data_IF_255303960834
#
_entry.id   IF_255303960834
#
_cell.length_a   1.000
_cell.length_b   1.000
_cell.length_c   1.000
_cell.angle_alpha   90.00
_cell.angle_beta   90.00
_cell.angle_gamma   90.00
#
_symmetry.space_group_name_H-M   'P 1'
#
loop_
_entity.id
_entity.type
_entity.pdbx_description
1 polymer ?
#
# COMPACT_ATOMS: atom_id res chain seq x y z
N UNK A 1 49.32 -25.68 -12.35
CA UNK A 1 48.31 -24.57 -12.79
C UNK A 1 47.10 -25.14 -12.11
N UNK A 2 46.99 -24.37 -10.98
CA UNK A 2 45.36 -24.80 -10.64
C UNK A 2 44.10 -23.79 -11.25
N UNK A 3 43.34 -24.62 -12.41
CA UNK A 3 41.97 -23.68 -12.42
C UNK A 3 41.58 -23.38 -11.30
N UNK A 4 41.41 -21.63 -11.32
CA UNK A 4 40.73 -21.08 -10.99
C UNK A 4 39.53 -21.33 -10.90
N UNK A 5 38.50 -21.64 -9.99
CA UNK A 5 36.97 -22.17 -10.50
C UNK A 5 36.62 -20.81 -10.11
N UNK A 6 36.30 -20.15 -11.46
CA UNK A 6 35.71 -19.19 -11.35
C UNK A 6 33.69 -19.72 -10.71
N UNK A 7 34.16 -18.91 -9.71
CA UNK A 7 32.59 -18.99 -9.85
C UNK A 7 31.08 -18.20 -10.37
N UNK A 8 30.81 -18.85 -11.38
CA UNK A 8 29.73 -17.98 -12.24
C UNK A 8 28.55 -17.91 -11.15
N UNK A 9 28.67 -16.79 -11.49
CA UNK A 9 27.43 -15.83 -10.55
C UNK A 9 26.21 -16.47 -11.11
N UNK A 10 24.90 -16.78 -10.25
CA UNK A 10 23.79 -17.41 -10.66
C UNK A 10 22.96 -16.15 -11.31
N UNK A 11 22.42 -16.17 -12.56
CA UNK A 11 22.19 -15.46 -12.99
C UNK A 11 20.01 -15.56 -12.95
N UNK A 12 19.91 -14.50 -12.23
CA UNK A 12 18.55 -13.94 -11.45
C UNK A 12 17.61 -12.93 -12.42
N UNK A 13 16.99 -13.33 -12.71
CA UNK A 13 15.63 -12.49 -13.29
C UNK A 13 14.70 -12.03 -11.86
N UNK A 14 14.87 -10.47 -12.30
CA UNK A 14 13.72 -10.00 -11.40
C UNK A 14 12.80 -9.62 -12.08
N UNK A 15 11.38 -9.59 -11.70
CA UNK A 15 10.16 -8.96 -12.89
C UNK A 15 9.50 -8.01 -12.08
N UNK A 16 9.10 -6.84 -12.10
CA UNK A 16 8.68 -5.85 -11.12
C UNK A 16 9.95 -4.95 -10.00
N UNK A 17 9.83 -3.65 -10.57
CA UNK A 17 10.21 -3.28 -9.67
C UNK A 17 9.81 -2.24 -8.62
N UNK A 18 8.88 -2.54 -8.41
CA UNK A 18 8.22 -1.93 -7.11
C UNK A 18 9.29 -2.15 -5.61
N UNK A 19 8.44 -1.81 -4.53
CA UNK A 19 9.68 -1.86 -3.67
C UNK A 19 9.91 -3.83 -3.36
N UNK A 20 9.16 -4.86 -3.49
CA UNK A 20 9.36 -5.78 -3.49
C UNK A 20 10.86 -6.35 -4.27
N UNK A 21 10.86 -5.90 -5.37
CA UNK A 21 11.66 -6.55 -6.54
C UNK A 21 12.90 -5.86 -5.89
N UNK A 22 12.95 -3.97 -5.72
CA UNK A 22 13.98 -3.70 -5.36
C UNK A 22 14.80 -4.10 -4.06
N UNK A 23 13.64 -4.41 -3.41
CA UNK A 23 14.56 -4.74 -1.99
C UNK A 23 15.26 -6.61 -2.40
N UNK A 24 14.43 -7.44 -3.22
CA UNK A 24 15.46 -8.32 -3.69
C UNK A 24 16.63 -8.28 -4.48
N UNK A 25 16.64 -7.22 -5.10
CA UNK A 25 17.58 -6.58 -6.11
C UNK A 25 18.78 -6.21 -5.64
N UNK A 26 18.39 -5.16 -4.35
CA UNK A 26 19.76 -5.15 -3.36
C UNK A 26 20.33 -5.63 -2.42
N UNK A 27 19.31 -6.53 -2.13
CA UNK A 27 19.59 -7.79 -0.94
C UNK A 27 21.50 -9.16 -1.59
N UNK A 28 20.62 -9.26 -3.19
CA UNK A 28 21.46 -9.78 -4.13
C UNK A 28 21.93 -9.48 -4.96
N UNK A 29 22.41 -8.25 -4.95
CA UNK A 29 23.70 -7.49 -5.19
C UNK A 29 25.22 -7.40 -4.81
N UNK A 30 26.16 -7.88 -5.86
CA UNK A 30 27.33 -8.31 -5.99
C UNK A 30 27.37 -9.92 -5.40
N UNK A 31 25.92 -10.48 -5.33
CA UNK A 31 25.82 -11.78 -4.74
C UNK A 31 25.41 -12.86 -6.43
N UNK A 32 24.88 -12.11 -6.65
CA UNK A 32 24.13 -12.80 -8.08
C UNK A 32 23.99 -11.70 -9.00
N UNK A 33 24.30 -12.59 -10.52
CA UNK A 33 23.86 -12.08 -11.99
C UNK A 33 22.53 -11.58 -11.74
N UNK A 34 22.23 -9.77 -12.03
CA UNK A 34 20.35 -10.04 -11.71
C UNK A 34 20.27 -8.65 -13.28
N UNK A 35 19.38 -9.08 -13.68
CA UNK A 35 18.65 -8.27 -14.71
C UNK A 35 17.48 -8.27 -13.67
N UNK A 36 17.04 -6.79 -13.93
CA UNK A 36 15.50 -6.39 -13.39
C UNK A 36 14.79 -6.17 -14.16
N UNK A 37 13.53 -6.76 -14.92
CA UNK A 37 12.53 -5.89 -15.52
C UNK A 37 11.74 -5.05 -15.00
N UNK A 38 10.77 -4.12 -16.08
CA UNK A 38 10.32 -3.43 -15.03
C UNK A 38 9.10 -2.75 -16.56
N UNK A 39 7.64 -3.15 -16.83
CA UNK A 39 6.86 -2.80 -17.88
C UNK A 39 6.63 -1.67 -17.95
N UNK A 40 7.01 -1.04 -16.97
CA UNK A 40 6.35 0.87 -16.71
C UNK A 40 8.05 1.52 -17.82
N UNK A 41 7.19 3.08 -17.82
CA UNK A 41 8.31 3.89 -18.31
C UNK A 41 9.10 4.59 -16.77
N UNK A 42 8.80 4.05 -15.23
CA UNK A 42 9.74 4.48 -14.53
C UNK A 42 9.71 3.15 -13.17
N UNK A 43 10.85 3.12 -12.75
CA UNK A 43 11.29 2.13 -11.59
C UNK A 43 10.30 2.79 -10.48
N UNK A 44 9.92 1.79 -9.60
CA UNK A 44 9.07 1.95 -7.82
C UNK A 44 7.53 1.45 -8.02
N UNK A 45 7.16 1.05 -8.86
CA UNK A 45 5.98 0.74 -9.13
C UNK A 45 5.16 1.76 -7.81
N UNK A 46 4.57 0.96 -7.03
CA UNK A 46 4.16 2.09 -5.59
C UNK A 46 4.82 3.30 -5.37
N UNK A 47 5.90 3.32 -5.17
CA UNK A 47 6.90 4.11 -5.32
C UNK A 47 6.96 4.94 -6.38
N UNK A 48 5.44 6.10 -6.27
CA UNK A 48 5.53 6.80 -7.31
C UNK A 48 5.82 8.48 -7.31
N UNK A 49 6.68 9.09 -7.26
CA UNK A 49 7.19 10.33 -6.87
C UNK A 49 6.72 11.56 -8.16
N UNK A 50 5.92 12.50 -8.87
CA UNK A 50 6.29 13.04 -9.96
C UNK A 50 6.42 14.49 -9.58
N UNK A 51 6.88 15.48 -10.31
CA UNK A 51 7.81 15.92 -10.04
C UNK A 51 7.04 17.10 -10.60
N UNK A 52 6.08 18.59 -9.90
CA UNK A 52 5.42 19.29 -10.10
C UNK A 52 6.03 20.34 -9.82
N UNK A 53 5.72 21.66 -10.75
CA UNK A 53 6.06 22.85 -10.92
C UNK A 53 4.48 23.75 -10.46
N UNK A 54 4.76 24.26 -8.90
CA UNK A 54 3.86 25.13 -8.58
C UNK A 54 4.20 26.18 -8.32
N UNK A 55 3.27 27.53 -7.80
CA UNK A 55 3.59 28.77 -7.07
C UNK A 55 4.46 28.22 -5.86
N UNK A 56 5.52 28.58 -5.37
CA UNK A 56 6.35 28.70 -3.94
C UNK A 56 6.55 30.37 -3.27
N UNK A 57 7.02 30.41 -2.61
CA UNK A 57 6.97 31.70 -1.87
C UNK A 57 8.06 32.40 -2.38
N UNK A 58 8.80 32.62 -3.10
CA UNK A 58 10.14 33.06 -4.05
C UNK A 58 9.61 32.76 -5.62
N UNK A 59 8.38 32.13 -6.18
CA UNK A 59 8.55 32.22 -7.57
C UNK A 59 7.73 30.72 -7.40
N UNK A 60 7.86 29.94 -8.95
CA UNK A 60 7.96 28.50 -9.31
C UNK A 60 8.94 27.79 -9.00
N UNK A 61 8.22 26.84 -8.14
CA UNK A 61 9.20 25.67 -7.84
C UNK A 61 9.14 24.36 -8.29
N UNK A 62 10.14 23.73 -8.54
CA UNK A 62 9.74 22.27 -8.97
C UNK A 62 10.05 21.27 -7.42
N UNK A 63 9.17 20.73 -7.22
CA UNK A 63 9.34 19.74 -6.19
C UNK A 63 8.42 17.86 -6.08
N UNK A 64 9.00 16.78 -6.11
CA UNK A 64 8.80 15.45 -5.53
C UNK A 64 7.26 15.47 -5.08
N UNK A 65 5.81 14.76 -5.46
CA UNK A 65 5.24 14.99 -5.19
C UNK A 65 4.92 13.21 -5.40
N UNK A 66 4.71 12.63 -4.01
CA UNK A 66 4.29 11.01 -3.97
C UNK A 66 3.07 11.23 -3.82
N UNK A 67 2.45 10.01 -5.34
CA UNK A 67 0.84 9.60 -5.13
C UNK A 67 1.03 8.41 -5.06
N UNK A 68 1.80 7.27 -4.37
CA UNK A 68 1.37 6.32 -3.69
C UNK A 68 1.87 5.98 -2.45
N UNK A 69 2.88 5.39 -2.50
CA UNK A 69 3.37 5.09 -1.20
C UNK A 69 3.89 7.10 -0.57
N UNK A 70 2.88 7.07 0.70
CA UNK A 70 3.04 8.13 1.32
C UNK A 70 3.76 8.69 1.99
N UNK A 71 3.69 7.54 3.73
CA UNK A 71 4.06 7.68 4.96
C UNK A 71 4.44 6.27 5.22
N UNK A 72 5.12 6.35 6.31
CA UNK A 72 5.68 5.24 7.00
C UNK A 72 6.05 5.80 8.68
N UNK A 73 5.75 4.90 9.79
CA UNK A 73 6.39 4.91 10.83
C UNK A 73 7.28 3.85 12.21
N UNK A 74 7.70 4.10 12.94
CA UNK A 74 8.86 3.43 13.52
C UNK A 74 8.63 2.46 13.91
N UNK A 75 7.32 2.11 14.87
CA UNK A 75 7.06 0.82 15.04
C UNK A 75 6.73 -0.32 14.36
N UNK A 76 6.32 0.01 13.11
CA UNK A 76 5.75 -0.82 11.95
C UNK A 76 6.58 -0.73 10.55
N UNK A 77 7.82 -0.40 10.45
CA UNK A 77 8.29 -0.02 9.39
C UNK A 77 9.91 -0.31 9.70
N UNK A 78 10.52 -1.56 10.36
CA UNK A 78 11.86 -1.07 11.01
C UNK A 78 12.94 -1.75 9.69
N UNK A 79 12.32 -2.98 8.71
CA UNK A 79 13.31 -2.87 7.55
C UNK A 79 13.09 -1.70 6.83
N UNK A 80 12.53 -0.49 6.66
CA UNK A 80 11.81 0.25 5.53
C UNK A 80 12.97 1.47 5.96
N UNK A 81 13.16 1.41 7.47
CA UNK A 81 13.65 2.95 8.35
C UNK A 81 15.29 2.53 8.09
N UNK A 82 15.27 1.16 8.30
CA UNK A 82 16.83 0.43 8.08
C UNK A 82 17.72 0.54 6.73
N UNK A 83 16.54 0.46 5.39
CA UNK A 83 17.13 1.00 3.76
C UNK A 83 17.24 2.35 4.18
N UNK A 84 16.22 3.09 4.54
CA UNK A 84 16.47 4.59 4.06
C UNK A 84 17.76 5.01 5.10
N UNK A 85 18.02 4.44 6.04
CA UNK A 85 19.19 4.75 6.90
C UNK A 85 20.77 4.67 6.22
N UNK A 86 20.67 2.97 5.65
CA UNK A 86 21.77 2.42 5.03
C UNK A 86 22.14 3.13 3.35
N UNK A 87 20.98 3.95 2.61
CA UNK A 87 21.17 4.65 1.58
C UNK A 87 21.24 5.89 1.75
N UNK A 88 21.09 6.62 2.79
CA UNK A 88 21.04 7.99 3.64
C UNK A 88 20.20 8.60 2.98
N UNK A 89 18.11 8.60 3.20
CA UNK A 89 17.91 8.94 2.52
C UNK A 89 17.23 9.78 3.60
N UNK A 90 17.19 11.10 3.27
CA UNK A 90 16.46 11.78 3.88
C UNK A 90 14.86 11.50 4.48
N UNK A 91 14.27 11.88 5.68
CA UNK A 91 12.96 11.57 6.44
C UNK A 91 12.54 13.08 6.49
N UNK A 92 11.35 13.22 6.79
CA UNK A 92 10.14 14.52 7.15
C UNK A 92 9.07 13.82 8.49
N UNK A 93 9.06 14.72 9.47
CA UNK A 93 7.85 14.49 10.10
C UNK A 93 6.65 14.69 9.37
N UNK A 94 5.39 13.07 9.28
CA UNK A 94 4.41 13.71 8.27
C UNK A 94 2.93 13.69 9.45
N UNK A 95 2.10 13.79 8.91
CA UNK A 95 0.63 14.16 9.77
C UNK A 95 -0.05 12.70 9.39
N UNK A 96 -0.49 12.17 9.99
CA UNK A 96 -1.59 11.02 9.85
C UNK A 96 -3.08 11.17 10.41
N UNK A 97 -3.53 12.58 10.28
CA UNK A 97 -4.87 13.03 10.79
C UNK A 97 -5.63 12.09 10.13
N UNK A 98 -7.15 12.38 10.27
CA UNK A 98 -8.09 11.56 9.50
C UNK A 98 -9.67 12.51 9.72
N UNK A 99 -10.36 12.55 8.26
CA UNK A 99 -11.77 13.07 8.37
C UNK A 99 -12.67 12.45 7.62
N UNK A 100 -13.66 12.72 8.13
CA UNK A 100 -15.04 12.59 6.87
C UNK A 100 -15.91 13.19 6.65
N UNK A 101 -16.39 13.24 5.27
CA UNK A 101 -17.68 14.16 4.71
C UNK A 101 -18.74 12.87 4.60
N UNK A 102 -19.71 12.54 5.29
CA UNK A 102 -20.72 11.63 4.69
C UNK A 102 -22.09 12.76 4.77
N UNK A 103 -22.95 12.56 3.47
CA UNK A 103 -24.23 13.23 3.07
C UNK A 103 -25.27 12.64 3.70
N UNK A 104 -26.20 13.88 4.34
CA UNK A 104 -27.14 13.68 5.29
C UNK A 104 -28.14 13.67 4.59
N UNK A 105 -29.23 13.42 4.86
CA UNK A 105 -31.16 13.74 4.77
C UNK A 105 -31.02 14.89 4.54
N UNK A 106 -31.46 15.90 3.65
CA UNK A 106 -32.08 17.28 3.06
C UNK A 106 -30.97 17.91 2.32
N UNK A 107 -29.83 16.89 2.00
CA UNK A 107 -28.55 17.88 1.45
C UNK A 107 -27.33 18.57 2.10
N UNK A 108 -27.52 18.05 3.59
CA UNK A 108 -26.13 18.52 4.32
C UNK A 108 -25.27 16.84 4.76
N UNK A 109 -23.99 17.71 4.98
CA UNK A 109 -23.07 16.82 4.97
C UNK A 109 -22.71 17.10 6.81
N UNK A 110 -22.18 16.00 7.15
CA UNK A 110 -21.51 15.37 8.17
C UNK A 110 -20.34 15.38 7.60
N UNK A 111 -19.47 16.81 8.80
CA UNK A 111 -18.08 16.56 8.43
C UNK A 111 -17.40 16.70 9.62
N UNK A 112 -16.30 15.87 9.85
CA UNK A 112 -15.33 16.05 11.74
C UNK A 112 -13.96 15.57 11.28
N UNK A 113 -12.99 15.64 11.86
CA UNK A 113 -12.10 14.99 11.78
C UNK A 113 -11.58 14.92 13.02
N UNK A 114 -10.62 13.78 13.48
CA UNK A 114 -10.33 13.05 15.04
C UNK A 114 -8.73 13.65 15.18
N UNK A 115 -8.57 14.50 14.98
CA UNK A 115 -7.19 15.33 15.78
C UNK A 115 -7.16 15.98 16.47
N UNK A 116 -8.21 16.37 17.31
CA UNK A 116 -8.60 17.00 18.64
C UNK A 116 -10.26 17.30 18.88
N UNK A 117 -10.44 17.58 19.91
CA UNK A 117 -12.21 17.90 20.41
C UNK A 117 -12.46 19.09 19.18
N UNK A 118 -11.47 20.17 19.26
CA UNK A 118 -12.03 21.14 18.33
C UNK A 118 -12.55 20.61 16.76
N UNK A 119 -11.84 20.08 16.41
CA UNK A 119 -12.32 18.87 14.79
C UNK A 119 -12.67 18.13 15.30
N UNK A 120 -13.40 17.86 15.81
CA UNK A 120 -14.32 16.82 15.96
C UNK A 120 -15.55 17.14 16.26
N UNK A 121 -15.49 18.38 16.83
CA UNK A 121 -17.05 19.35 16.80
C UNK A 121 -16.64 20.43 15.80
N UNK A 122 -15.96 20.07 14.30
CA UNK A 122 -15.98 21.20 13.60
C UNK A 122 -17.19 21.72 13.35
N UNK A 123 -18.31 20.92 13.29
CA UNK A 123 -19.57 21.52 13.24
C UNK A 123 -20.28 21.18 14.29
N UNK A 124 -20.78 22.82 15.06
CA UNK A 124 -21.10 22.72 16.30
C UNK A 124 -21.97 22.45 16.78
N UNK A 125 -22.89 21.89 15.67
CA UNK A 125 -24.27 21.97 15.73
C UNK A 125 -24.28 20.22 16.55
N UNK A 126 -22.92 19.27 16.17
CA UNK A 126 -23.27 18.03 16.50
C UNK A 126 -22.89 18.02 17.79
N UNK A 127 -22.51 18.51 18.89
CA UNK A 127 -22.32 19.10 19.95
C UNK A 127 -23.53 18.40 21.01
N UNK A 128 -25.25 18.90 20.38
CA UNK A 128 -25.89 18.38 20.98
C UNK A 128 -26.67 17.48 19.64
N UNK A 129 -25.91 16.61 19.21
CA UNK A 129 -26.45 15.57 18.32
C UNK A 129 -26.04 14.19 18.58
N UNK A 130 -27.85 13.65 19.77
CA UNK A 130 -27.02 11.88 19.89
C UNK A 130 -26.87 11.30 19.46
N UNK A 131 -27.61 11.19 17.70
CA UNK A 131 -26.31 9.92 16.97
C UNK A 131 -24.73 9.90 16.79
N UNK A 132 -24.46 11.22 16.72
CA UNK A 132 -22.78 11.57 17.06
C UNK A 132 -22.08 11.56 18.07
N UNK A 133 -22.88 11.80 18.93
CA UNK A 133 -22.84 11.60 20.44
C UNK A 133 -22.36 9.70 20.79
N UNK A 134 -23.58 8.90 20.33
CA UNK A 134 -23.34 8.06 20.38
C UNK A 134 -22.09 7.13 19.43
N UNK A 135 -21.50 7.73 18.54
CA UNK A 135 -20.85 7.32 17.87
C UNK A 135 -19.78 7.39 18.29
N UNK A 136 -19.22 8.53 19.09
CA UNK A 136 -18.51 9.03 20.03
C UNK A 136 -17.70 7.80 21.28
N UNK A 137 -18.88 7.43 21.33
CA UNK A 137 -19.07 6.52 22.59
C UNK A 137 -18.79 5.29 22.16
N UNK A 138 -19.09 4.57 20.87
CA UNK A 138 -19.00 3.75 19.96
C UNK A 138 -17.43 3.68 19.79
N UNK A 139 -16.87 4.54 18.99
CA UNK A 139 -15.04 4.68 18.94
C UNK A 139 -14.71 4.39 20.13
N UNK A 140 -14.73 4.70 21.77
CA UNK A 140 -13.97 5.14 23.01
C UNK A 140 -14.10 3.18 23.32
N UNK A 141 -15.33 2.32 23.00
CA UNK A 141 -16.14 1.27 22.99
C UNK A 141 -15.00 0.36 22.65
N UNK A 142 -15.34 0.63 21.27
CA UNK A 142 -14.44 0.10 19.91
C UNK A 142 -12.93 -0.54 20.39
N UNK A 143 -12.36 1.04 21.09
CA UNK A 143 -10.94 1.11 21.00
C UNK A 143 -10.61 -0.01 22.72
N UNK A 144 -11.39 -0.36 23.29
CA UNK A 144 -11.09 -0.28 24.51
C UNK A 144 -10.78 -2.19 24.41
N UNK A 145 -12.13 -2.37 23.47
CA UNK A 145 -12.27 -4.34 23.30
C UNK A 145 -11.26 -4.53 22.38
N UNK A 146 -11.17 -4.47 21.19
CA UNK A 146 -9.98 -4.11 20.43
C UNK A 146 -8.69 -4.15 20.80
N UNK A 147 -8.71 -3.25 21.86
CA UNK A 147 -7.39 -3.41 22.35
C UNK A 147 -7.01 -4.47 23.37
N UNK A 148 -7.70 -4.41 24.43
CA UNK A 148 -7.51 -5.59 25.38
C UNK A 148 -8.14 -7.16 24.31
N UNK A 149 -8.36 -7.34 23.49
CA UNK A 149 -8.38 -8.41 22.24
C UNK A 149 -7.04 -9.08 22.24
N UNK A 150 -6.21 -7.70 21.63
CA UNK A 150 -5.32 -7.42 20.89
C UNK A 150 -4.14 -8.08 21.99
N UNK A 151 -4.09 -7.15 23.46
CA UNK A 151 -3.18 -7.86 24.30
C UNK A 151 -3.25 -9.06 24.96
N UNK A 152 -3.90 -9.77 25.05
CA UNK A 152 -4.52 -11.11 24.96
C UNK A 152 -4.28 -12.01 24.14
N UNK A 153 -3.73 -11.21 22.64
CA UNK A 153 -3.45 -12.48 21.19
C UNK A 153 -4.72 -13.06 21.18
N UNK A 154 -6.21 -13.01 21.55
CA UNK A 154 -7.36 -13.48 21.52
C UNK A 154 -8.05 -13.68 20.15
N UNK A 155 -7.28 -12.29 19.34
CA UNK A 155 -7.76 -11.99 18.10
C UNK A 155 -6.91 -13.39 16.93
N UNK A 156 -6.37 -14.15 17.45
CA UNK A 156 -5.44 -15.24 16.22
C UNK A 156 -6.72 -16.32 16.01
N UNK A 157 -7.86 -16.09 16.97
CA UNK A 157 -8.78 -16.94 16.74
C UNK A 157 -10.28 -16.66 15.87
N UNK A 158 -10.28 -15.41 16.25
CA UNK A 158 -11.41 -14.75 15.63
C UNK A 158 -10.96 -14.44 13.76
N UNK A 159 -11.57 -15.96 13.54
CA UNK A 159 -11.51 -15.49 12.24
C UNK A 159 -13.08 -15.26 11.32
N UNK A 160 -13.71 -14.85 12.07
CA UNK A 160 -15.17 -14.62 11.58
C UNK A 160 -14.94 -12.93 11.01
N UNK A 161 -16.06 -12.72 9.90
CA UNK A 161 -16.00 -11.33 9.14
C UNK A 161 -16.34 -10.19 10.32
N UNK A 162 -16.18 -9.14 10.12
CA UNK A 162 -16.22 -7.98 10.50
C UNK A 162 -17.55 -7.69 10.98
N UNK A 163 -17.85 -7.95 9.73
CA UNK A 163 -19.60 -7.86 9.75
C UNK A 163 -20.52 -8.67 10.72
N UNK A 164 -20.07 -9.47 11.04
CA UNK A 164 -20.54 -10.17 12.48
C UNK A 164 -20.44 -10.08 13.88
N UNK A 165 -18.83 -9.75 14.06
CA UNK A 165 -18.56 -8.93 14.98
C UNK A 165 -18.76 -7.85 15.57
N UNK A 166 -18.85 -6.91 14.44
CA UNK A 166 -19.94 -5.11 14.53
C UNK A 166 -21.33 -5.57 15.35
N UNK A 167 -21.83 -6.18 14.62
CA UNK A 167 -22.76 -7.18 15.27
C UNK A 167 -23.32 -7.69 16.99
N UNK A 168 -22.58 -8.85 16.57
CA UNK A 168 -22.44 -9.39 17.84
C UNK A 168 -22.01 -8.32 18.93
N UNK A 169 -21.25 -7.13 18.76
CA UNK A 169 -20.95 -6.11 20.03
C UNK A 169 -21.90 -5.32 19.92
N UNK A 170 -22.44 -5.06 18.87
CA UNK A 170 -24.10 -4.35 18.62
C UNK A 170 -23.81 -2.92 19.11
N UNK A 171 -22.87 -2.76 17.65
CA UNK A 171 -22.26 -1.06 17.35
C UNK A 171 -23.57 -0.17 16.53
N UNK A 172 -23.40 0.60 17.11
CA UNK A 172 -24.28 1.77 16.36
C UNK A 172 -24.02 1.84 14.50
N UNK A 173 -25.29 1.99 13.95
CA UNK A 173 -24.99 2.18 12.57
C UNK A 173 -24.24 3.55 12.15
N UNK A 174 -24.04 4.53 13.13
CA UNK A 174 -23.35 5.91 13.40
C UNK A 174 -22.00 5.51 13.77
N UNK A 175 -21.44 4.69 14.39
CA UNK A 175 -20.14 4.07 14.06
C UNK A 175 -19.90 3.21 12.99
N UNK A 176 -20.53 2.76 12.44
CA UNK A 176 -20.01 2.08 11.22
C UNK A 176 -19.69 2.50 10.24
N UNK A 177 -20.81 3.47 9.49
CA UNK A 177 -20.98 4.86 8.67
C UNK A 177 -20.03 6.05 8.86
N UNK A 178 -19.83 6.35 9.93
CA UNK A 178 -19.48 7.63 9.69
C UNK A 178 -18.19 7.40 10.70
N UNK A 179 -17.73 6.46 11.28
CA UNK A 179 -16.06 6.23 11.73
C UNK A 179 -15.48 5.23 11.27
N UNK A 180 -16.13 3.83 11.16
CA UNK A 180 -15.69 2.42 11.38
C UNK A 180 -15.07 2.26 9.67
N UNK A 181 -15.74 1.93 8.69
CA UNK A 181 -15.93 2.14 7.75
C UNK A 181 -15.15 2.95 6.35
N UNK A 182 -15.75 4.52 7.00
CA UNK A 182 -14.82 5.51 6.44
C UNK A 182 -13.05 5.10 6.91
N UNK A 183 -12.80 4.68 8.08
CA UNK A 183 -11.45 4.73 8.30
C UNK A 183 -10.83 3.48 7.28
N UNK A 184 -11.28 2.45 7.55
CA UNK A 184 -10.96 1.10 7.44
C UNK A 184 -10.83 1.42 5.43
N UNK A 185 -11.67 2.33 4.60
CA UNK A 185 -11.26 2.21 2.95
C UNK A 185 -10.25 3.52 3.24
N UNK A 186 -9.82 4.36 4.40
CA UNK A 186 -8.37 4.84 4.07
C UNK A 186 -7.55 3.89 4.31
N UNK A 187 -7.59 3.18 4.87
CA UNK A 187 -6.29 1.97 4.90
C UNK A 187 -6.37 1.37 3.56
N UNK A 188 -7.28 0.45 3.67
CA UNK A 188 -7.22 -0.27 2.21
C UNK A 188 -7.85 -0.08 0.94
N UNK A 189 -8.23 1.11 0.68
CA UNK A 189 -8.75 1.74 -0.45
C UNK A 189 -9.70 0.54 -1.48
N UNK A 190 -10.31 -0.12 -0.50
CA UNK A 190 -11.25 -1.54 -1.24
C UNK A 190 -13.01 -1.12 -0.86
N UNK A 191 -13.52 -1.54 -1.66
CA UNK A 191 -15.13 -1.30 -1.09
C UNK A 191 -15.37 -1.50 -0.03
N UNK A 192 -16.48 -0.63 0.87
CA UNK A 192 -16.54 -1.45 2.03
C UNK A 192 -17.74 -2.39 2.34
N UNK A 193 -18.39 -3.31 1.22
CA UNK A 193 -18.70 -4.69 1.24
C UNK A 193 -17.64 -5.55 1.67
N UNK A 194 -16.63 -5.63 0.93
CA UNK A 194 -15.46 -6.65 0.71
C UNK A 194 -14.97 -6.17 2.42
N UNK A 195 -14.65 -4.82 2.62
CA UNK A 195 -13.66 -5.03 4.03
C UNK A 195 -14.88 -5.50 5.29
N UNK A 196 -15.90 -5.57 5.06
CA UNK A 196 -17.05 -6.44 5.92
C UNK A 196 -16.90 -7.54 5.89
N UNK A 197 -16.23 -8.32 5.53
CA UNK A 197 -15.99 -9.82 5.22
C UNK A 197 -14.52 -10.14 5.30
N UNK A 198 -13.25 -9.05 5.48
CA UNK A 198 -12.50 -9.17 6.21
C UNK A 198 -12.30 -9.65 7.70
N UNK A 199 -11.15 -10.96 8.00
CA UNK A 199 -11.25 -12.09 9.05
C UNK A 199 -11.02 -10.29 10.36
N UNK A 200 -11.65 -10.56 11.07
CA UNK A 200 -11.43 -9.42 12.29
C UNK A 200 -10.19 -9.71 13.05
N UNK A 201 -9.07 -11.27 12.98
CA UNK A 201 -7.85 -10.96 13.41
C UNK A 201 -7.06 -10.11 12.90
N UNK A 202 -7.01 -10.08 11.24
CA UNK A 202 -6.57 -9.31 10.64
C UNK A 202 -6.50 -7.56 10.96
N UNK A 203 -7.74 -7.36 11.15
CA UNK A 203 -8.20 -5.79 11.57
C UNK A 203 -7.63 -5.41 12.89
N UNK A 204 -8.09 -6.10 13.89
CA UNK A 204 -7.36 -5.66 15.11
C UNK A 204 -5.75 -5.74 15.38
N UNK A 205 -5.08 -6.91 14.72
CA UNK A 205 -4.06 -7.00 14.84
C UNK A 205 -3.13 -5.48 13.83
N UNK A 206 -4.08 -5.34 12.53
CA UNK A 206 -3.13 -4.13 11.97
C UNK A 206 -3.61 -2.77 12.60
N UNK A 207 -4.56 -2.83 12.95
CA UNK A 207 -5.09 -1.26 13.56
C UNK A 207 -4.59 -1.31 15.48
N UNK A 208 -3.88 -1.92 15.70
CA UNK A 208 -3.19 -1.99 16.55
C UNK A 208 -1.72 -1.46 16.81
N UNK A 209 -1.10 -2.50 16.03
CA UNK A 209 0.02 -2.14 15.81
C UNK A 209 0.52 -0.89 14.85
N UNK A 210 -0.44 -0.28 14.35
CA UNK A 210 -0.32 1.00 13.35
C UNK A 210 -1.08 2.32 14.59
N UNK A 211 -1.12 1.39 15.49
CA UNK A 211 -1.63 2.42 16.57
C UNK A 211 -3.09 3.42 16.47
N UNK A 212 -3.88 2.75 15.37
CA UNK A 212 -4.98 3.27 15.09
C UNK A 212 -6.16 3.37 16.17
N UNK A 213 -6.43 2.37 17.02
CA UNK A 213 -6.75 1.85 17.89
C UNK A 213 -6.57 2.61 19.61
N UNK A 214 -5.66 3.62 18.98
CA UNK A 214 -5.12 4.27 20.53
C UNK A 214 -5.74 5.95 19.84
N UNK A 215 -6.13 6.36 21.02
CA UNK A 215 -6.28 7.85 21.26
C UNK A 215 -4.64 8.11 21.45
N UNK A 216 -4.02 7.77 22.54
CA UNK A 216 -2.70 8.73 22.85
C UNK A 216 -1.71 7.51 22.50
N UNK A 217 -0.27 7.83 23.01
CA UNK A 217 0.35 7.22 22.58
C UNK A 217 0.83 6.54 21.07
N UNK A 218 0.39 7.18 20.01
CA UNK A 218 0.42 7.44 18.74
C UNK A 218 1.62 6.99 17.93
N UNK A 219 2.37 6.61 17.18
CA UNK A 219 3.76 6.51 17.20
C UNK A 219 3.29 7.59 15.62
N UNK A 220 4.48 7.87 15.95
CA UNK A 220 5.04 9.30 14.65
C UNK A 220 5.27 8.89 13.29
N UNK A 221 4.74 9.72 12.45
CA UNK A 221 4.39 9.42 11.05
C UNK A 221 5.56 10.10 10.31
N UNK A 222 6.24 9.33 9.42
CA UNK A 222 7.48 9.59 8.59
C UNK A 222 6.94 10.14 7.01
N UNK A 223 7.48 10.49 6.06
CA UNK A 223 7.62 10.59 4.39
C UNK A 223 8.87 10.78 4.26
N UNK A 224 9.57 10.71 3.03
CA UNK A 224 10.40 10.90 2.36
C UNK A 224 10.54 12.23 2.11
N UNK A 225 11.76 12.74 2.50
CA UNK A 225 11.88 14.54 2.18
C UNK A 225 12.02 14.32 0.33
N UNK A 226 11.39 15.20 -0.37
CA UNK A 226 11.45 15.71 -1.29
C UNK A 226 10.77 14.34 -2.42
N UNK A 227 10.45 13.12 -1.79
CA UNK A 227 9.94 12.08 -2.58
C UNK A 227 10.47 10.68 -2.66
N UNK A 228 9.92 9.48 -2.22
CA UNK A 228 9.65 8.29 -2.85
C UNK A 228 10.61 7.42 -3.40
N UNK A 229 11.02 8.66 -4.46
CA UNK A 229 11.72 8.40 -5.79
C UNK A 229 13.23 7.98 -5.25
N UNK A 230 13.74 8.79 -4.22
CA UNK A 230 14.93 9.13 -4.02
C UNK A 230 15.74 7.76 -3.45
N UNK A 231 14.99 6.88 -2.91
CA UNK A 231 15.44 5.55 -2.23
C UNK A 231 15.67 4.76 -3.68
N UNK A 232 14.33 5.08 -4.36
CA UNK A 232 14.32 3.81 -5.57
C UNK A 232 15.75 4.57 -6.43
N UNK A 233 15.89 5.63 -6.46
CA UNK A 233 17.32 6.30 -7.63
C UNK A 233 18.48 5.48 -6.81
N UNK A 234 18.34 5.54 -5.34
CA UNK A 234 19.71 4.67 -4.98
C UNK A 234 19.75 3.52 -5.26
N UNK A 235 18.68 2.82 -5.12
CA UNK A 235 19.13 1.13 -4.96
C UNK A 235 19.40 1.04 -6.74
N UNK A 236 18.89 1.86 -7.93
CA UNK A 236 18.94 1.11 -8.92
C UNK A 236 19.93 1.78 -9.68
N UNK A 237 20.81 2.42 -8.98
CA UNK A 237 21.64 3.37 -9.50
C UNK A 237 23.01 2.04 -9.62
N UNK A 238 23.15 0.82 -8.24
CA UNK A 238 23.63 -0.25 -8.60
C UNK A 238 23.03 -1.19 -8.87
N UNK A 239 22.69 -1.34 -10.10
CA UNK A 239 21.80 -2.60 -10.52
C UNK A 239 22.65 -2.47 -12.22
N UNK A 240 23.15 -2.95 -12.53
CA UNK A 240 24.05 -3.41 -13.98
C UNK A 240 22.94 -3.03 -15.37
N UNK A 241 22.15 -4.44 -14.90
CA UNK A 241 21.13 -4.63 -15.75
C UNK A 241 19.88 -4.26 -15.41
N UNK A 242 18.79 -3.35 -15.98
CA UNK A 242 18.15 -2.46 -15.76
C UNK A 242 17.39 -2.05 -16.93
N UNK A 243 15.53 -2.66 -17.01
CA UNK A 243 15.18 -2.43 -18.30
C UNK A 243 13.52 -1.84 -17.78
N UNK A 244 13.85 -0.76 -18.34
CA UNK A 244 12.33 -0.13 -18.52
C UNK A 244 11.31 -0.36 -19.98
N UNK A 245 10.22 -0.34 -19.67
CA UNK A 245 8.93 -0.21 -20.88
C UNK A 245 9.48 -1.89 -21.70
N UNK A 246 9.96 -2.97 -20.75
CA UNK A 246 10.43 -4.46 -21.41
C UNK A 246 9.56 -5.22 -19.94
N UNK A 247 8.42 -5.90 -20.65
CA UNK A 247 6.72 -6.35 -20.31
C UNK A 247 7.97 -7.60 -20.23
N UNK A 248 7.80 -8.79 -19.57
CA UNK A 248 7.81 -10.03 -19.33
C UNK A 248 6.63 -10.05 -20.05
N UNK A 249 6.49 -10.88 -21.15
CA UNK A 249 5.09 -11.66 -21.82
C UNK A 249 5.15 -13.20 -21.66
N UNK A 250 6.26 -14.23 -21.04
CA UNK A 250 6.23 -15.60 -20.76
C UNK A 250 7.49 -15.93 -20.09
N UNK A 251 6.50 -16.67 -19.57
CA UNK A 251 8.20 -17.84 -18.50
C UNK A 251 7.91 -19.20 -18.46
N UNK A 252 9.02 -19.70 -18.94
CA UNK A 252 9.16 -21.21 -19.38
C UNK A 252 9.66 -21.55 -18.26
N UNK A 253 9.87 -22.38 -17.71
CA UNK A 253 10.69 -23.28 -16.66
C UNK A 253 10.56 -24.69 -16.72
N UNK A 254 11.83 -25.06 -17.01
CA UNK A 254 12.11 -26.39 -16.85
C UNK A 254 13.61 -26.87 -16.17
N UNK A 255 13.97 -28.05 -16.36
CA UNK A 255 14.87 -28.62 -15.40
C UNK A 255 16.59 -28.01 -15.62
N UNK A 256 16.54 -26.91 -16.52
CA UNK A 256 17.83 -26.30 -16.91
C UNK A 256 17.48 -24.46 -16.55
N UNK A 257 16.45 -24.51 -16.11
CA UNK A 257 16.23 -23.36 -15.41
C UNK A 257 15.20 -22.42 -15.65
N UNK A 258 14.80 -20.95 -16.23
CA UNK A 258 13.83 -20.14 -16.43
C UNK A 258 14.63 -19.73 -17.93
N UNK A 259 13.60 -19.21 -18.83
CA UNK A 259 13.43 -18.81 -20.05
C UNK A 259 12.21 -17.90 -19.88
N UNK A 260 12.81 -16.52 -19.80
CA UNK A 260 11.94 -14.83 -20.06
C UNK A 260 12.31 -14.44 -21.43
N UNK A 261 10.97 -14.48 -21.79
CA UNK A 261 10.33 -13.90 -23.03
C UNK A 261 9.89 -12.52 -22.77
N UNK A 262 10.38 -12.17 -23.48
CA UNK A 262 9.62 -10.27 -24.07
C UNK A 262 9.88 -9.67 -25.68
N UNK A 263 9.81 -8.76 -25.57
CA UNK A 263 9.39 -8.11 -26.96
C UNK A 263 10.61 -8.50 -27.92
N UNK A 264 11.83 -8.01 -26.91
CA UNK A 264 12.97 -8.05 -27.95
C UNK A 264 13.32 -9.30 -27.47
N UNK A 265 13.17 -10.84 -27.21
CA UNK A 265 13.32 -11.81 -27.81
C UNK A 265 13.44 -12.68 -26.18
N UNK A 266 14.42 -14.36 -25.70
CA UNK A 266 13.95 -14.74 -25.05
C UNK A 266 15.54 -15.10 -24.70
N UNK A 267 15.73 -15.02 -23.30
CA UNK A 267 16.74 -14.96 -22.31
C UNK A 267 16.66 -16.28 -21.45
N UNK A 268 17.90 -16.63 -21.18
CA UNK A 268 17.53 -17.75 -19.91
C UNK A 268 18.23 -16.97 -18.76
N UNK A 269 17.71 -17.86 -17.69
CA UNK A 269 17.99 -17.39 -16.08
C UNK A 269 18.02 -18.58 -15.56
N UNK A 270 18.86 -18.65 -14.38
CA UNK A 270 18.78 -19.61 -13.37
C UNK A 270 17.25 -20.30 -12.37
N UNK A 271 17.43 -18.43 -12.35
CA UNK A 271 16.20 -18.21 -11.17
C UNK A 271 15.66 -17.41 -11.91
N UNK A 272 14.43 -16.95 -11.21
CA UNK A 272 13.02 -16.11 -11.31
C UNK A 272 12.43 -15.72 -10.31
N UNK A 273 12.30 -13.71 -9.47
CA UNK A 273 11.80 -13.57 -8.77
C UNK A 273 10.88 -12.42 -9.59
N UNK A 274 9.68 -13.23 -9.01
CA UNK A 274 8.00 -12.80 -9.58
C UNK A 274 7.71 -11.63 -8.23
N UNK A 275 8.03 -10.68 -8.89
CA UNK A 275 7.80 -8.98 -7.46
C UNK A 275 6.60 -8.43 -8.18
N UNK A 276 5.61 -9.09 -9.13
CA UNK A 276 4.26 -7.76 -9.83
C UNK A 276 3.37 -8.63 -9.00
N UNK A 277 1.81 -8.23 -9.27
CA UNK A 277 1.09 -8.81 -8.30
C UNK A 277 0.96 -10.38 -8.58
N UNK A 278 0.16 -10.71 -7.77
CA UNK A 278 -0.21 -11.98 -7.96
C UNK A 278 -0.64 -12.45 -9.46
N UNK A 279 -2.38 -12.19 -9.70
CA UNK A 279 -2.41 -11.87 -11.10
C UNK A 279 -1.25 -11.88 -12.28
N UNK A 280 -0.98 -10.99 -12.50
CA UNK A 280 0.24 -10.75 -12.67
C UNK A 280 1.33 -11.50 -13.40
N UNK A 281 1.60 -11.99 -11.80
CA UNK A 281 2.69 -13.29 -11.86
C UNK A 281 2.07 -14.54 -12.67
N UNK A 282 0.87 -14.76 -12.04
CA UNK A 282 0.25 -15.91 -12.95
C UNK A 282 0.17 -16.15 -14.12
N UNK A 283 -0.53 -14.55 -14.82
CA UNK A 283 -0.67 -14.23 -16.57
C UNK A 283 0.77 -14.88 -16.80
N UNK A 284 1.84 -14.04 -16.62
CA UNK A 284 2.92 -14.47 -17.01
C UNK A 284 3.54 -16.11 -16.72
N UNK A 285 3.48 -16.90 -16.47
CA UNK A 285 3.99 -18.15 -16.29
C UNK A 285 3.44 -19.44 -17.55
N UNK A 286 3.99 -19.67 -18.10
CA UNK A 286 3.73 -21.14 -19.07
C UNK A 286 3.44 -22.42 -18.11
N UNK A 287 2.27 -22.64 -18.37
CA UNK A 287 1.77 -24.23 -17.37
C UNK A 287 1.94 -23.65 -16.10
N UNK A 288 1.50 -22.91 -15.10
CA UNK A 288 1.35 -22.63 -13.84
C UNK A 288 0.89 -24.71 -13.31
N UNK A 289 1.89 -24.66 -12.13
CA UNK A 289 1.71 -26.05 -10.91
C UNK A 289 -0.29 -25.70 -10.89
N UNK A 290 -1.03 -26.78 -10.82
CA UNK A 290 -2.29 -26.24 -9.71
C UNK A 290 -2.11 -25.92 -8.56
N UNK A 291 -1.11 -26.25 -7.54
CA UNK A 291 -0.91 -25.42 -6.53
C UNK A 291 -0.73 -23.74 -6.40
N UNK A 292 -0.28 -23.36 -7.77
CA UNK A 292 0.27 -21.82 -7.88
C UNK A 292 -0.96 -21.37 -9.09
N UNK A 293 -1.64 -21.93 -9.61
CA UNK A 293 -2.78 -21.69 -10.25
C UNK A 293 -4.18 -21.08 -9.11
N UNK A 294 -4.40 -22.47 -7.74
CA UNK A 294 -4.70 -22.11 -6.77
C UNK A 294 -4.20 -20.51 -5.68
N UNK A 295 -3.45 -20.40 -5.30
CA UNK A 295 -2.54 -19.74 -4.57
C UNK A 295 -2.87 -18.38 -5.22
N UNK A 296 -2.25 -17.95 -6.44
CA UNK A 296 -2.09 -16.64 -6.86
C UNK A 296 -3.27 -16.35 -7.47
N UNK A 297 -4.10 -17.03 -8.10
CA UNK A 297 -5.53 -16.41 -8.38
C UNK A 297 -6.50 -16.42 -7.35
N UNK A 298 -6.18 -16.76 -5.96
CA UNK A 298 -7.15 -16.00 -4.90
C UNK A 298 -7.14 -14.77 -4.20
N UNK A 299 -5.80 -14.32 -4.74
CA UNK A 299 -5.18 -12.86 -4.52
C UNK A 299 -6.24 -11.88 -5.62
N UNK A 300 -7.49 -11.44 -5.09
CA UNK A 300 -7.57 -10.26 -6.14
C UNK A 300 -7.39 -8.88 -5.72
N UNK A 301 -7.44 -8.07 -7.07
CA UNK A 301 -7.15 -6.55 -6.76
C UNK A 301 -8.59 -5.98 -7.26
N UNK A 302 -8.30 -4.78 -6.71
CA UNK A 302 -9.28 -3.58 -6.88
C UNK A 302 -9.21 -2.72 -7.96
N UNK A 303 -9.37 -2.30 -8.63
CA UNK A 303 -8.57 -1.02 -9.70
C UNK A 303 -9.46 0.36 -8.86
N UNK A 304 -8.41 1.48 -8.52
CA UNK A 304 -8.56 3.02 -8.33
C UNK A 304 -7.37 3.74 -9.39
N UNK A 305 -8.62 4.61 -9.46
CA UNK A 305 -8.01 5.63 -10.02
C UNK A 305 -7.80 6.94 -9.25
N UNK A 306 -5.97 7.15 -9.18
CA UNK A 306 -5.58 8.03 -8.97
C UNK A 306 -5.57 9.51 -9.43
N UNK A 307 -5.70 10.41 -8.97
CA UNK A 307 -5.65 11.88 -9.66
C UNK A 307 -4.86 12.97 -8.87
N UNK A 308 -4.06 13.64 -9.44
CA UNK A 308 -3.14 14.32 -8.86
C UNK A 308 -3.20 15.64 -9.01
N UNK A 309 -3.71 16.32 -8.24
CA UNK A 309 -4.56 18.50 -8.64
C UNK A 309 -4.52 19.08 -7.71
N UNK A 310 -5.02 20.40 -7.85
CA UNK A 310 -5.39 21.51 -6.82
C UNK A 310 -6.50 21.86 -6.13
N UNK A 311 -7.77 21.42 -7.00
CA UNK A 311 -8.98 21.35 -6.53
C UNK A 311 -8.98 21.41 -5.02
N UNK A 312 -9.58 22.15 -4.51
CA UNK A 312 -9.76 21.60 -2.86
C UNK A 312 -11.41 22.24 -2.70
N UNK A 313 -12.28 22.12 -3.63
CA UNK A 313 -13.61 21.41 -3.53
C UNK A 313 -14.34 20.45 -3.17
N UNK A 314 -12.69 19.33 -3.29
CA UNK A 314 -13.57 17.82 -2.72
C UNK A 314 -13.05 17.24 -1.48
N UNK A 315 -12.44 18.72 -0.80
CA UNK A 315 -11.96 18.83 0.89
C UNK A 315 -13.36 19.76 1.34
N UNK A 316 -13.95 18.81 2.64
CA UNK A 316 -14.39 19.50 3.61
C UNK A 316 -14.52 20.44 3.52
N UNK A 317 -16.12 21.12 3.10
CA UNK A 317 -16.42 22.70 3.52
C UNK A 317 -15.90 23.12 4.63
N UNK A 318 -15.75 22.67 5.68
CA UNK A 318 -15.14 23.25 7.23
C UNK A 318 -13.68 23.18 6.99
N UNK A 319 -12.88 24.36 6.49
CA UNK A 319 -11.49 23.78 6.74
C UNK A 319 -10.94 23.20 8.16
N UNK A 320 -11.73 23.92 9.37
CA UNK A 320 -11.13 23.26 10.24
C UNK A 320 -11.10 21.55 10.61
N UNK A 321 -11.69 21.03 9.65
CA UNK A 321 -11.72 19.17 9.47
C UNK A 321 -11.02 19.13 8.57
N UNK A 322 -9.79 19.64 7.68
CA UNK A 322 -9.21 19.59 6.57
C UNK A 322 -8.29 18.52 7.61
N UNK A 323 -7.90 17.44 6.62
CA UNK A 323 -7.15 16.22 7.09
C UNK A 323 -6.03 15.94 6.13
N UNK A 324 -4.90 15.37 6.70
CA UNK A 324 -4.25 14.33 5.58
C UNK A 324 -5.13 13.45 4.78
N UNK A 325 -5.91 12.74 5.43
CA UNK A 325 -7.00 11.67 4.91
C UNK A 325 -8.25 12.51 5.38
N UNK A 326 -8.94 12.02 3.61
CA UNK A 326 -10.07 12.89 3.78
C UNK A 326 -11.20 12.13 3.63
N UNK A 327 -11.89 11.35 3.72
CA UNK A 327 -12.93 10.59 3.58
C UNK A 327 -14.08 10.44 2.92
N UNK A 328 -14.85 10.97 1.50
CA UNK A 328 -16.05 11.17 1.32
C UNK A 328 -16.73 10.00 0.78
N UNK A 329 -17.80 9.90 1.25
CA UNK A 329 -18.89 9.00 1.17
C UNK A 329 -19.59 9.37 0.15
N UNK A 330 -20.29 8.43 -0.62
CA UNK A 330 -20.98 8.50 -1.84
C UNK A 330 -22.24 9.12 -1.88
N UNK A 331 -23.24 9.47 -1.93
CA UNK A 331 -25.01 9.79 -1.64
C UNK A 331 -25.63 8.38 -2.26
N UNK A 332 -25.09 7.54 -3.08
CA UNK A 332 -25.76 6.38 -3.72
C UNK A 332 -24.85 5.28 -2.99
N UNK A 333 -25.67 4.11 -2.37
CA UNK A 333 -24.73 2.92 -1.70
C UNK A 333 -24.42 2.33 -3.05
N UNK A 334 -24.90 1.98 -3.81
CA UNK A 334 -24.07 1.28 -4.97
C UNK A 334 -22.93 1.64 -5.68
N UNK A 335 -22.54 3.01 -5.67
CA UNK A 335 -21.05 3.27 -5.88
C UNK A 335 -20.45 3.08 -4.78
N UNK A 336 -20.62 3.09 -3.80
CA UNK A 336 -19.78 3.40 -2.89
C UNK A 336 -19.75 1.81 -2.19
N UNK A 337 -20.28 0.44 -2.61
CA UNK A 337 -20.06 -0.27 -2.50
C UNK A 337 -18.85 -1.05 -3.56
N UNK A 338 -19.11 0.04 -4.89
CA UNK A 338 -18.31 -0.29 -5.83
C UNK A 338 -17.07 0.25 -5.55
N UNK A 339 -17.08 1.39 -4.94
CA UNK A 339 -15.37 2.15 -4.72
C UNK A 339 -15.35 3.09 -3.83
N UNK A 340 -14.25 3.11 -2.99
CA UNK A 340 -13.74 3.96 -2.10
C UNK A 340 -13.25 5.60 -2.66
N UNK A 341 -14.05 6.43 -2.40
CA UNK A 341 -13.10 7.82 -2.34
C UNK A 341 -12.35 8.66 -0.99
N UNK A 342 -11.55 8.87 -1.54
CA UNK A 342 -10.12 9.47 -0.79
C UNK A 342 -9.41 10.94 -1.44
N UNK A 343 -9.13 11.68 -0.82
CA UNK A 343 -8.29 13.05 -0.75
C UNK A 343 -7.39 12.77 0.16
N UNK A 344 -6.52 12.50 -0.36
CA UNK A 344 -4.61 13.36 0.83
C UNK A 344 -4.45 14.06 0.39
N UNK A 345 -4.16 15.27 1.01
CA UNK A 345 -4.16 16.60 1.53
C UNK A 345 -2.48 16.41 1.46
N UNK A 346 -1.64 15.98 0.67
CA UNK A 346 -0.42 16.38 0.74
C UNK A 346 0.96 17.61 1.36
N UNK A 347 -0.09 18.47 1.22
CA UNK A 347 0.87 19.69 2.19
C UNK A 347 0.56 19.38 3.55
N UNK A 348 -0.25 18.49 4.25
CA UNK A 348 0.13 17.97 5.99
C UNK A 348 0.75 16.90 5.59
N UNK A 349 0.72 15.56 4.21
CA UNK A 349 1.71 14.64 4.25
C UNK A 349 2.97 14.54 3.95
N UNK A 350 3.64 15.51 3.51
CA UNK A 350 5.08 15.89 2.62
C UNK A 350 5.16 17.26 3.14
N UNK A 351 6.29 17.70 3.39
CA UNK A 351 6.82 19.10 3.12
C UNK A 351 7.27 19.69 1.94
N UNK A 352 6.12 20.05 1.74
CA UNK A 352 6.18 21.07 0.09
C UNK A 352 6.14 22.20 0.23
N UNK A 353 7.14 22.78 -0.64
CA UNK A 353 7.30 24.46 -0.79
C UNK A 353 6.44 25.01 -1.99
N UNK A 354 5.35 24.25 -1.84
CA UNK A 354 3.69 25.05 -2.08
C UNK A 354 3.44 26.25 -1.52
N UNK A 355 2.86 27.17 -2.09
CA UNK A 355 2.12 28.20 -1.51
C UNK A 355 0.78 27.71 -1.72
N UNK A 356 0.40 27.21 -2.53
CA UNK A 356 -1.18 26.09 -2.63
C UNK A 356 -1.44 24.83 -2.67
N UNK A 357 -2.70 24.04 -1.91
CA UNK A 357 -3.06 22.96 -1.64
C UNK A 357 -2.76 22.00 -2.78
N UNK A 358 -1.86 20.65 -2.56
CA UNK A 358 -1.61 19.50 -3.59
C UNK A 358 -2.60 18.64 -2.77
N UNK A 359 -3.50 17.89 -3.65
CA UNK A 359 -4.56 16.67 -3.32
C UNK A 359 -4.10 15.80 -4.50
N UNK A 360 -3.92 14.37 -3.74
CA UNK A 360 -4.24 13.17 -4.44
C UNK A 360 -5.55 12.71 -4.42
N UNK A 361 -6.45 12.71 -5.25
CA UNK A 361 -7.67 12.02 -4.87
C UNK A 361 -8.20 10.64 -5.59
N UNK A 362 -8.14 9.35 -4.77
CA UNK A 362 -8.60 8.80 -5.21
C UNK A 362 -10.06 7.98 -5.26
N UNK A 363 -10.46 7.69 -6.73
CA UNK A 363 -12.17 7.16 -7.26
C UNK A 363 -12.66 8.92 -6.94
N UNK A 364 -12.16 10.22 -7.50
CA UNK A 364 -13.22 11.15 -6.75
C UNK A 364 -14.91 11.20 -7.29
N UNK A 365 -15.34 11.72 -6.85
CA UNK A 365 -16.82 11.73 -6.73
C UNK A 365 -17.42 12.07 -8.08
N UNK A 366 -16.95 13.54 -7.91
CA UNK A 366 -17.15 14.75 -8.68
C UNK A 366 -15.91 14.80 -9.88
N UNK A 367 -16.44 14.63 -10.47
CA UNK A 367 -15.55 15.38 -11.93
C UNK A 367 -14.33 16.33 -11.12
N UNK A 368 -13.45 16.45 -11.18
CA UNK A 368 -12.13 17.33 -11.32
C UNK A 368 -11.85 18.00 -12.44
N UNK A 369 -12.13 19.30 -12.52
CA UNK A 369 -11.79 20.60 -13.48
C UNK A 369 -10.42 20.12 -14.37
N UNK A 370 -10.63 19.79 -15.70
CA UNK A 370 -9.29 19.58 -16.10
C UNK A 370 -8.17 20.30 -15.62
N UNK A 371 -8.19 22.38 -15.92
CA UNK A 371 -7.26 22.91 -15.14
C UNK A 371 -6.90 22.98 -14.07
N UNK A 372 -6.77 21.90 -13.27
CA UNK A 372 -6.63 21.33 -12.06
C UNK A 372 -5.67 20.62 -11.97
N UNK A 373 -6.06 19.58 -12.83
CA UNK A 373 -5.67 18.06 -12.56
C UNK A 373 -4.03 18.45 -13.68
N UNK A 374 -2.92 17.65 -12.77
CA UNK A 374 -1.30 17.42 -13.32
C UNK A 374 -1.09 16.00 -13.56
N UNK A 375 -2.06 15.39 -12.98
CA UNK A 375 -1.60 13.77 -13.09
C UNK A 375 -2.66 13.24 -13.10
N UNK A 376 -2.62 11.89 -13.75
CA UNK A 376 -3.32 10.77 -13.50
C UNK A 376 -3.00 8.93 -13.54
N UNK A 377 -3.78 8.42 -12.52
CA UNK A 377 -2.73 7.12 -12.62
C UNK A 377 -3.62 6.26 -12.27
N UNK A 378 -3.76 4.99 -12.88
CA UNK A 378 -4.48 3.63 -12.71
C UNK A 378 -3.54 2.82 -11.62
N UNK A 379 -4.12 2.61 -10.37
CA UNK A 379 -3.27 1.59 -9.76
C UNK A 379 -4.52 0.71 -9.02
N UNK A 380 -3.50 -0.31 -8.90
CA UNK A 380 -4.73 -1.53 -8.21
C UNK A 380 -3.84 -2.15 -6.32
N UNK A 381 -4.91 -2.30 -6.05
CA UNK A 381 -4.74 -2.81 -4.65
C UNK A 381 -5.48 -4.43 -4.02
N UNK A 382 -4.41 -5.22 -3.36
CA UNK A 382 -4.81 -6.40 -3.20
C UNK A 382 -6.20 -6.13 -2.18
N UNK A 383 -6.76 -7.26 -2.23
CA UNK A 383 -8.57 -7.43 -1.30
C UNK A 383 -7.98 -8.62 -0.84
N UNK A 384 -8.45 -8.37 0.64
CA UNK A 384 -8.09 -9.30 1.89
C UNK A 384 -8.91 -10.09 2.16
N UNK A 385 -9.67 -10.27 1.63
CA UNK A 385 -10.54 -11.64 2.22
C UNK A 385 -10.15 -13.23 2.85
N UNK A 386 -10.66 -13.42 3.33
CA UNK A 386 -10.38 -15.30 3.69
C UNK A 386 -9.78 -16.02 2.76
N UNK A 387 -9.81 -16.27 1.72
CA UNK A 387 -9.17 -16.58 0.92
C UNK A 387 -8.24 -16.25 0.18
N UNK A 388 -7.57 -15.29 0.57
CA UNK A 388 -6.37 -14.34 0.09
C UNK A 388 -5.14 -14.60 1.09
N UNK A 389 -5.60 -14.76 2.48
CA UNK A 389 -5.46 -15.04 3.59
C UNK A 389 -4.74 -16.27 3.59
N UNK A 390 -5.36 -17.48 3.19
CA UNK A 390 -4.91 -18.56 2.95
C UNK A 390 -4.42 -18.61 1.67
N UNK A 391 -4.27 -17.91 1.11
CA UNK A 391 -3.62 -18.55 -0.02
C UNK A 391 -1.88 -17.93 0.63
N UNK A 392 -1.83 -16.85 1.09
CA UNK A 392 -0.58 -16.13 1.82
C UNK A 392 0.22 -17.07 1.94
N UNK A 393 -0.30 -18.03 3.05
CA UNK A 393 0.33 -19.50 3.92
C UNK A 393 0.71 -20.53 2.60
N UNK A 394 -0.21 -20.65 1.49
CA UNK A 394 0.09 -21.67 0.27
C UNK A 394 1.48 -21.23 -0.40
N UNK A 395 1.23 -19.76 -0.60
CA UNK A 395 2.83 -19.16 -1.53
C UNK A 395 4.14 -19.12 -0.81
N UNK A 396 3.89 -19.57 0.41
CA UNK A 396 5.38 -19.46 1.50
C UNK A 396 6.16 -21.45 1.02
N UNK A 397 4.96 -22.31 0.81
CA UNK A 397 5.18 -23.37 0.39
C UNK A 397 5.92 -22.94 -0.73
N UNK A 398 5.48 -22.67 -1.96
CA UNK A 398 5.63 -22.89 -3.48
C UNK A 398 7.15 -22.04 -3.99
N UNK A 399 7.82 -21.35 -2.69
CA UNK A 399 8.86 -20.36 -3.08
C UNK A 399 9.93 -21.53 -3.40
N UNK A 400 11.04 -21.47 -4.77
CA UNK A 400 11.88 -21.93 -5.19
C UNK A 400 11.31 -23.17 -5.73
N UNK A 401 10.30 -23.75 -5.77
CA UNK A 401 9.90 -24.70 -7.08
C UNK A 401 9.88 -24.60 -7.89
N UNK A 402 10.24 -25.08 -9.22
CA UNK A 402 10.83 -24.78 -10.29
C UNK A 402 11.40 -23.64 -10.56
N UNK A 403 12.49 -23.14 -9.74
CA UNK A 403 13.68 -22.29 -9.78
C UNK A 403 12.63 -21.04 -9.78
N UNK A 404 11.46 -20.79 -9.21
CA UNK A 404 10.42 -19.41 -9.04
C UNK A 404 10.47 -19.16 -7.62
N UNK A 405 10.57 -17.93 -7.30
CA UNK A 405 10.11 -17.06 -6.33
C UNK A 405 9.19 -16.06 -6.38
N UNK A 406 8.20 -15.52 -5.41
CA UNK A 406 7.09 -14.86 -5.02
C UNK A 406 7.10 -13.70 -4.05
N UNK A 407 7.09 -12.34 -4.62
CA UNK A 407 6.95 -11.71 -3.13
C UNK A 407 6.44 -10.43 -4.05
N UNK A 408 5.85 -9.91 -2.96
CA UNK A 408 4.66 -8.83 -2.94
C UNK A 408 4.42 -8.25 -1.73
N UNK A 409 3.79 -6.93 -1.44
CA UNK A 409 2.98 -6.74 -0.47
C UNK A 409 1.96 -7.25 -0.05
N UNK A 410 1.01 -8.33 -0.97
CA UNK A 410 0.48 -9.01 -0.79
C UNK A 410 0.25 -10.16 -0.52
N UNK A 411 1.84 -10.73 -0.13
CA UNK A 411 2.00 -11.68 0.92
C UNK A 411 2.40 -11.58 2.08
N UNK A 412 1.18 -10.16 2.84
CA UNK A 412 1.21 -9.78 3.90
C UNK A 412 0.03 -9.09 3.88
N UNK A 413 0.02 -7.74 4.56
CA UNK A 413 -1.40 -6.76 4.78
C UNK A 413 -1.29 -5.69 3.47
N UNK A 414 -0.63 -5.79 2.53
CA UNK A 414 -0.65 -4.91 1.79
C UNK A 414 0.09 -3.63 1.61
N UNK A 415 0.92 -3.32 2.64
CA UNK A 415 1.95 -1.88 2.89
C UNK A 415 3.36 -2.36 2.44
N UNK A 416 3.75 -0.74 2.53
CA UNK A 416 5.67 -1.00 2.01
C UNK A 416 6.33 -1.79 2.61
N UNK A 417 6.32 -1.83 3.91
CA UNK A 417 6.81 -2.88 4.72
C UNK A 417 7.14 -4.34 4.41
N UNK A 418 5.27 -4.87 3.78
CA UNK A 418 5.17 -6.59 3.64
C UNK A 418 5.63 -6.70 2.18
N UNK A 419 6.07 -5.50 1.28
CA UNK A 419 6.48 -5.83 -0.25
C UNK A 419 8.39 -6.02 0.53
N UNK A 420 8.52 -5.30 1.29
CA UNK A 420 10.14 -5.35 1.51
C UNK A 420 10.43 -6.37 2.35
N UNK A 421 9.83 -6.61 3.29
CA UNK A 421 9.48 -7.90 3.83
C UNK A 421 10.19 -8.97 3.10
N UNK A 422 9.16 -9.36 2.20
CA UNK A 422 9.32 -10.45 1.18
C UNK A 422 9.70 -10.50 0.24
N UNK A 423 10.69 -9.45 -0.38
CA UNK A 423 11.72 -8.99 -1.09
C UNK A 423 13.40 -9.99 -0.82
N UNK A 424 13.43 -9.15 0.86
CA UNK A 424 14.40 -9.59 1.49
C UNK A 424 14.49 -11.17 2.19
N UNK A 425 13.14 -11.44 1.98
CA UNK A 425 12.83 -12.84 2.41
C UNK A 425 13.42 -14.24 1.22
N UNK A 426 13.09 -13.87 -0.04
CA UNK A 426 13.21 -14.03 -1.26
C UNK A 426 14.35 -13.98 -1.50
N UNK A 427 15.02 -13.20 -1.37
CA UNK A 427 16.66 -12.54 -1.42
C UNK A 427 17.97 -13.51 -0.46
N UNK A 428 17.38 -13.99 0.76
CA UNK A 428 17.77 -14.54 1.69
C UNK A 428 17.50 -16.11 1.35
N UNK A 429 16.40 -16.64 1.07
CA UNK A 429 16.24 -18.05 0.60
C UNK A 429 16.65 -18.57 -0.69
N UNK A 430 17.37 -17.15 -2.03
CA UNK A 430 18.09 -17.83 -2.75
C UNK A 430 19.33 -17.71 -2.65
N UNK A 431 19.97 -17.28 -1.34
CA UNK A 431 21.28 -17.22 -1.33
C UNK A 431 21.72 -18.55 -0.40
N UNK A 432 20.69 -18.74 0.69
CA UNK A 432 20.75 -19.72 1.32
C UNK A 432 21.41 -21.51 0.38
N UNK A 433 20.16 -21.29 -0.09
CA UNK A 433 19.91 -22.42 -1.23
C UNK A 433 21.25 -22.39 -1.81
N UNK A 434 22.18 -21.34 -2.27
CA UNK A 434 23.72 -22.03 -2.88
C UNK A 434 24.84 -21.96 -1.76
N UNK A 435 24.69 -21.81 -0.83
CA UNK A 435 25.71 -22.24 0.29
C UNK A 435 25.15 -23.92 0.60
N UNK A 436 24.08 -23.87 0.09
CA UNK A 436 24.09 -25.88 0.45
C UNK A 436 23.97 -26.69 -0.55
N UNK A 437 24.14 -25.84 -2.24
CA UNK A 437 24.78 -25.94 -3.00
C UNK A 437 26.24 -26.33 -3.42
N UNK A 438 27.04 -25.71 -3.07
CA UNK A 438 28.75 -25.24 -2.73
C UNK A 438 28.89 -26.36 -1.64
#
# INVERSE_FOLDING_TARGET
>A
MGVSDRFVAQRVAIVGSGISGLAAAHALRGKADITLFESADYFGGHTHTVDVTLPGAHGPVTHGVDTGFLVFNERTYPNLIKLLADLKVETAKSDMSFSVQVPRTGGQQLEWSGSSLNTVFAQRKNLLNGQFLRMLKDILRFNRITTDIANTKAESAMLQPLSAFLSDQKFSNEFRDWYFLPMMGCIWSCPTDQMLQFPVATMIRFCYNHGLIQVTNRPQWWTVKGGAKHYVEKIIANIADKRLNTPVRRIVRDSTGVQITTDAGTEQFDRVVLATHSDQSLAMLHAPSAAEQQALSAIRYQPNRAVLHTDTSVLPQKKIAWAAWNYERAEQTTRESAQVCLHYLLNMLQPLPFTQSVVVSLNPLKEIARKHIMAEFDYAHPVFDLAAIRAQKDIAALQGQHNTFFCGAWTGYGFHEDGLKSGLRVAEQILSREEAAA
#
